data_IF_955829671631
#
_entry.id   IF_955829671631
#
_cell.length_a   1.000
_cell.length_b   1.000
_cell.length_c   1.000
_cell.angle_alpha   90.00
_cell.angle_beta   90.00
_cell.angle_gamma   90.00
#
_symmetry.space_group_name_H-M   'P 1'
#
loop_
_entity.id
_entity.type
_entity.pdbx_description
1 polymer ?
#
# COMPACT_ATOMS: atom_id res chain seq x y z
N UNK A 1 -1.19 1.21 -12.68
CA UNK A 1 -0.26 -0.03 -11.65
C UNK A 1 -0.02 -1.63 -12.38
N UNK A 2 0.59 -2.31 -12.35
CA UNK A 2 0.47 -3.17 -13.00
C UNK A 2 0.27 -4.22 -11.99
N UNK A 3 -1.02 -4.29 -11.61
CA UNK A 3 -1.75 -5.22 -10.88
C UNK A 3 -2.79 -6.21 -12.03
N UNK A 4 -3.10 -6.99 -11.89
CA UNK A 4 -4.19 -8.00 -12.82
C UNK A 4 -3.54 -8.22 -14.17
N UNK A 5 -1.99 -8.06 -14.53
CA UNK A 5 -1.28 -8.12 -15.43
C UNK A 5 -1.41 -10.14 -16.38
N UNK A 6 -1.62 -10.69 -15.69
CA UNK A 6 -2.25 -12.28 -16.36
C UNK A 6 -3.36 -11.92 -16.72
N UNK A 7 -4.40 -11.75 -16.23
CA UNK A 7 -5.56 -11.39 -17.22
C UNK A 7 -5.80 -10.03 -18.20
N UNK A 8 -5.06 -9.47 -18.39
CA UNK A 8 -5.45 -8.05 -18.65
C UNK A 8 -3.85 -8.07 -20.18
N UNK A 9 -2.86 -8.97 -19.77
CA UNK A 9 -1.60 -8.91 -20.60
C UNK A 9 -0.83 -7.88 -21.02
N UNK A 10 -1.34 -6.66 -20.84
CA UNK A 10 -0.74 -5.84 -20.93
C UNK A 10 -0.75 -4.12 -20.06
N UNK A 11 -0.26 -3.28 -19.55
CA UNK A 11 -0.67 -2.06 -19.21
C UNK A 11 -1.65 -1.47 -19.74
N UNK A 12 -1.41 -1.44 -20.97
CA UNK A 12 -2.16 -0.63 -22.30
C UNK A 12 -3.21 -1.32 -21.99
N UNK A 13 -3.56 -2.47 -22.39
CA UNK A 13 -5.13 -3.33 -22.19
C UNK A 13 -5.54 -2.77 -20.93
N UNK A 14 -5.20 -2.68 -19.92
CA UNK A 14 -5.99 -2.11 -18.76
C UNK A 14 -6.42 -0.94 -18.67
N UNK A 15 -5.24 -0.02 -18.97
CA UNK A 15 -6.31 1.26 -19.30
C UNK A 15 -7.38 1.39 -20.04
N UNK A 16 -7.41 0.61 -21.16
CA UNK A 16 -8.28 0.38 -22.63
C UNK A 16 -9.33 0.33 -21.56
N UNK A 17 -9.25 -1.23 -20.84
CA UNK A 17 -10.57 -1.46 -20.19
C UNK A 17 -11.60 -1.30 -19.16
N UNK A 18 -10.73 -0.28 -18.28
CA UNK A 18 -10.96 0.75 -17.46
C UNK A 18 -10.80 2.34 -17.78
N UNK A 19 -10.81 2.27 -18.51
CA UNK A 19 -11.20 4.11 -19.21
C UNK A 19 -11.84 3.87 -20.24
N UNK A 20 -12.47 2.91 -20.59
CA UNK A 20 -13.82 2.29 -21.13
C UNK A 20 -15.08 3.00 -20.36
N UNK A 21 -15.23 2.80 -18.89
CA UNK A 21 -15.79 3.46 -17.92
C UNK A 21 -16.57 4.68 -18.28
N UNK A 22 -15.13 5.89 -18.60
CA UNK A 22 -15.50 7.27 -19.10
C UNK A 22 -16.46 7.63 -20.41
N UNK A 23 -15.96 6.53 -21.31
CA UNK A 23 -17.23 6.57 -22.30
C UNK A 23 -18.65 6.50 -22.42
N UNK A 24 -18.75 6.31 -21.32
CA UNK A 24 -20.31 6.28 -20.12
C UNK A 24 -20.87 7.56 -19.78
N UNK A 25 -19.72 8.29 -19.30
CA UNK A 25 -19.83 9.56 -18.85
C UNK A 25 -21.17 10.89 -19.30
N UNK A 26 -21.95 10.52 -19.77
CA UNK A 26 -22.73 11.66 -21.04
C UNK A 26 -22.75 12.49 -19.77
N UNK A 27 -23.01 13.00 -18.50
CA UNK A 27 -23.32 13.81 -17.66
C UNK A 27 -22.64 13.95 -16.67
N UNK A 28 -21.78 13.01 -16.24
CA UNK A 28 -21.01 12.59 -15.10
C UNK A 28 -20.07 13.33 -14.88
N UNK A 29 -18.75 12.98 -13.71
CA UNK A 29 -18.23 13.84 -13.32
C UNK A 29 -16.87 12.42 -13.12
N UNK A 30 -15.51 12.78 -13.88
CA UNK A 30 -14.54 11.75 -13.90
C UNK A 30 -13.65 12.67 -13.09
N UNK A 31 -12.77 12.18 -12.14
CA UNK A 31 -11.91 12.14 -11.21
C UNK A 31 -10.72 11.33 -11.90
N UNK A 32 -9.65 12.12 -11.98
CA UNK A 32 -8.31 11.64 -12.90
C UNK A 32 -7.34 12.18 -11.91
N UNK A 33 -6.48 11.02 -11.55
CA UNK A 33 -5.87 10.95 -10.79
C UNK A 33 -4.10 11.69 -11.74
N UNK A 34 -3.86 12.74 -12.20
CA UNK A 34 -2.83 13.96 -12.84
C UNK A 34 -1.60 13.27 -12.33
N UNK A 35 -1.14 12.90 -11.35
CA UNK A 35 0.59 12.21 -11.35
C UNK A 35 0.59 11.09 -12.31
N UNK A 36 -0.45 9.96 -12.93
CA UNK A 36 -0.60 9.03 -14.10
C UNK A 36 -0.36 9.48 -15.26
N UNK A 37 0.89 9.76 -15.94
CA UNK A 37 0.87 10.35 -17.15
C UNK A 37 -0.23 9.94 -18.26
N UNK A 38 -0.61 8.22 -18.25
CA UNK A 38 -1.56 7.81 -19.15
C UNK A 38 -2.86 8.06 -19.30
N UNK A 39 -3.10 8.59 -17.78
CA UNK A 39 -4.58 9.29 -17.48
C UNK A 39 -4.49 10.30 -18.29
N UNK A 40 -3.93 11.34 -18.72
CA UNK A 40 -4.15 12.59 -18.69
C UNK A 40 -4.39 12.65 -20.10
N UNK A 41 -4.31 11.68 -21.07
CA UNK A 41 -4.44 11.57 -22.27
C UNK A 41 -5.68 11.19 -22.45
N UNK A 42 -6.62 10.72 -20.96
CA UNK A 42 -8.25 10.17 -21.61
C UNK A 42 -8.98 11.04 -21.85
N UNK A 43 -9.63 10.79 -23.41
CA UNK A 43 -10.43 11.71 -23.48
C UNK A 43 -12.08 10.84 -22.99
N UNK A 44 -12.77 12.04 -22.30
CA UNK A 44 -13.71 12.57 -21.49
C UNK A 44 -14.90 13.17 -22.00
N UNK A 45 -15.78 12.30 -22.07
CA UNK A 45 -17.37 13.03 -22.76
C UNK A 45 -18.14 13.86 -21.60
N UNK A 46 -17.99 13.94 -20.39
CA UNK A 46 -18.46 14.37 -19.02
C UNK A 46 -17.24 15.08 -18.59
N UNK A 47 -17.57 15.83 -17.54
CA UNK A 47 -16.86 16.96 -16.59
C UNK A 47 -15.97 16.03 -16.05
N UNK A 48 -14.11 16.81 -16.38
CA UNK A 48 -13.13 16.07 -16.17
C UNK A 48 -12.44 17.32 -14.90
N UNK A 49 -12.23 16.32 -13.64
CA UNK A 49 -11.76 17.08 -12.69
C UNK A 49 -10.58 16.14 -12.43
N UNK A 50 -9.37 17.04 -12.28
CA UNK A 50 -8.21 16.40 -11.82
C UNK A 50 -7.46 16.37 -10.64
N UNK A 51 -6.92 15.70 -10.20
CA UNK A 51 -6.09 16.02 -8.87
C UNK A 51 -4.98 15.27 -8.53
N UNK A 52 -3.79 15.43 -7.69
CA UNK A 52 -2.84 14.57 -7.47
C UNK A 52 -1.48 15.83 -7.00
N UNK A 53 0.01 15.09 -7.16
CA UNK A 53 0.52 15.85 -6.88
C UNK A 53 1.37 16.15 -7.91
N UNK A 54 0.84 17.77 -8.61
CA UNK A 54 0.84 18.20 -9.76
C UNK A 54 0.12 19.79 -9.54
N UNK A 55 1.12 20.61 -9.72
CA UNK A 55 -0.01 21.98 -9.53
C UNK A 55 -0.16 22.48 -10.89
N UNK A 56 -0.43 21.65 -11.90
CA UNK A 56 -1.33 22.00 -12.87
C UNK A 56 -2.80 21.26 -12.91
N UNK A 57 -2.95 20.68 -11.75
CA UNK A 57 -4.65 20.15 -11.76
C UNK A 57 -5.17 20.82 -10.83
N UNK A 58 -6.90 20.11 -11.17
CA UNK A 58 -7.97 21.35 -10.11
C UNK A 58 -7.50 20.55 -8.88
N UNK A 59 -7.06 19.78 -8.23
CA UNK A 59 -6.84 19.47 -6.67
C UNK A 59 -5.18 19.55 -6.64
N UNK A 60 -4.43 20.11 -6.77
CA UNK A 60 -2.97 20.54 -6.87
C UNK A 60 -2.73 20.11 -5.11
N UNK A 61 -1.74 18.73 -5.08
CA UNK A 61 -1.36 18.68 -3.67
C UNK A 61 0.04 18.41 -3.69
N UNK A 62 0.38 18.96 -2.33
CA UNK A 62 1.84 19.05 -1.71
C UNK A 62 1.70 17.78 -0.49
N UNK A 63 2.94 17.28 -0.32
CA UNK A 63 3.34 16.33 1.02
C UNK A 63 3.99 16.68 1.85
N UNK A 64 4.11 17.64 3.18
CA UNK A 64 5.11 17.55 4.04
C UNK A 64 4.77 16.32 5.06
N UNK A 65 5.92 16.83 5.73
CA UNK A 65 5.93 15.74 7.61
C UNK A 65 5.83 17.02 8.38
N UNK A 66 5.00 16.25 9.34
CA UNK A 66 4.58 17.31 10.94
C UNK A 66 6.17 16.41 11.82
N UNK A 67 6.39 17.41 12.82
CA UNK A 67 7.34 16.81 13.78
C UNK A 67 7.32 15.67 14.31
N UNK A 68 6.64 14.97 15.05
CA UNK A 68 6.26 13.41 14.62
C UNK A 68 6.63 12.57 13.25
N UNK A 69 6.72 13.13 12.62
CA UNK A 69 6.75 12.25 10.81
C UNK A 69 5.43 12.03 10.72
N UNK A 70 4.36 12.67 11.07
CA UNK A 70 2.78 12.12 10.24
C UNK A 70 3.44 13.34 9.09
N UNK A 71 1.96 12.45 7.83
CA UNK A 71 1.93 12.93 7.23
C UNK A 71 0.55 14.02 6.74
N UNK A 72 1.39 15.63 6.53
CA UNK A 72 0.73 16.65 6.57
C UNK A 72 0.48 16.90 4.88
N UNK A 73 -0.63 17.38 4.76
CA UNK A 73 -1.42 17.53 2.96
C UNK A 73 -1.60 19.02 2.82
N UNK A 74 -0.96 19.34 1.60
CA UNK A 74 -1.15 20.84 1.62
C UNK A 74 -2.20 20.19 -0.40
N UNK A 75 -3.58 20.78 0.19
CA UNK A 75 -4.75 20.44 -1.37
C UNK A 75 -5.19 21.64 -1.46
N UNK A 76 -5.48 22.07 -2.43
CA UNK A 76 -5.74 23.32 -3.05
C UNK A 76 -5.79 24.17 -1.66
N UNK A 77 -4.33 24.27 -1.35
CA UNK A 77 -4.39 25.90 -0.38
C UNK A 77 -4.72 25.34 0.92
N UNK A 78 -5.44 24.19 1.24
CA UNK A 78 -6.10 23.87 2.40
C UNK A 78 -5.07 22.76 3.05
N UNK A 79 -4.91 23.03 4.24
CA UNK A 79 -3.98 22.19 4.87
C UNK A 79 -4.84 21.07 5.58
N UNK A 80 -3.90 19.85 5.16
CA UNK A 80 -4.95 19.15 5.80
C UNK A 80 -4.35 17.65 6.76
N UNK A 81 -4.27 17.74 8.24
CA UNK A 81 -3.56 16.65 9.07
C UNK A 81 -4.12 15.28 8.85
N UNK A 82 -3.19 14.42 8.93
CA UNK A 82 -3.32 13.01 8.52
C UNK A 82 -3.57 11.90 9.66
N UNK A 83 -2.44 12.54 10.68
CA UNK A 83 -1.74 11.66 12.09
C UNK A 83 -1.57 10.42 11.53
N UNK A 84 -1.01 10.32 10.28
CA UNK A 84 -0.45 8.59 9.68
C UNK A 84 0.89 9.31 8.69
N UNK A 85 1.78 8.21 8.98
CA UNK A 85 2.57 8.00 8.20
C UNK A 85 2.51 7.28 6.56
N UNK A 86 1.35 6.56 6.90
CA UNK A 86 1.46 6.09 5.56
C UNK A 86 0.94 6.55 3.98
N UNK A 87 2.01 6.93 3.88
CA UNK A 87 1.64 7.44 2.08
C UNK A 87 0.56 7.23 1.27
N UNK A 88 0.44 5.64 0.75
CA UNK A 88 -0.83 5.54 0.10
C UNK A 88 -1.82 5.96 0.81
N UNK A 89 -2.43 5.92 2.21
CA UNK A 89 -3.33 6.64 3.01
C UNK A 89 -3.13 8.26 2.30
N UNK A 90 -2.05 9.07 2.51
CA UNK A 90 -2.61 10.21 2.13
C UNK A 90 -2.40 10.35 0.71
N UNK A 91 -1.99 10.00 0.08
CA UNK A 91 -2.56 9.94 -1.76
C UNK A 91 -4.51 9.67 -2.06
N UNK A 92 -4.38 9.05 -1.45
CA UNK A 92 -6.13 8.32 -1.22
C UNK A 92 -7.22 9.54 -0.95
N UNK A 93 -6.21 10.36 0.22
CA UNK A 93 -6.72 11.48 1.29
C UNK A 93 -6.93 12.61 -0.20
N UNK A 94 -6.28 12.77 -0.94
CA UNK A 94 -6.43 13.83 -1.74
C UNK A 94 -7.22 13.42 -3.20
N UNK A 95 -7.25 12.22 -3.52
CA UNK A 95 -8.57 12.01 -4.06
C UNK A 95 -10.30 12.07 -3.58
N UNK A 96 -10.01 11.57 -2.21
CA UNK A 96 -11.34 11.65 -1.59
C UNK A 96 -11.55 13.15 -1.46
N UNK A 97 -10.52 13.99 -1.37
CA UNK A 97 -10.78 15.49 -1.58
C UNK A 97 -11.30 15.96 -2.58
N UNK A 98 -10.97 16.14 -3.42
CA UNK A 98 -11.61 16.05 -5.00
C UNK A 98 -12.88 15.51 -4.91
N UNK A 99 -13.23 14.39 -4.69
CA UNK A 99 -14.48 14.07 -4.75
C UNK A 99 -15.32 14.73 -3.64
N UNK A 100 -15.06 14.96 -2.68
CA UNK A 100 -15.89 15.21 -1.30
C UNK A 100 -16.32 16.66 -1.50
N UNK A 101 -15.11 17.69 -1.37
CA UNK A 101 -15.06 19.22 -2.05
C UNK A 101 -16.04 19.26 -3.09
N UNK A 102 -15.98 18.71 -4.69
CA UNK A 102 -16.64 18.89 -5.56
C UNK A 102 -18.34 18.25 -5.35
N UNK A 103 -18.45 17.62 -4.41
CA UNK A 103 -20.10 17.23 -3.77
C UNK A 103 -20.33 18.10 -3.12
N UNK A 104 -20.11 19.12 -2.79
CA UNK A 104 -20.22 20.00 -1.97
C UNK A 104 -20.38 20.20 0.07
N UNK A 105 -18.89 19.49 0.29
CA UNK A 105 -18.97 18.65 1.27
C UNK A 105 -17.54 19.89 1.83
N UNK A 106 -17.53 20.41 3.26
CA UNK A 106 -16.99 21.68 3.80
C UNK A 106 -15.55 20.74 4.14
N UNK A 107 -14.40 21.43 4.10
CA UNK A 107 -12.85 21.41 4.35
C UNK A 107 -13.31 20.52 5.58
N UNK A 108 -13.30 21.11 6.62
CA UNK A 108 -13.26 20.79 8.25
C UNK A 108 -14.30 20.08 8.75
N UNK A 109 -15.25 19.50 7.96
CA UNK A 109 -16.06 18.35 7.74
C UNK A 109 -15.23 17.07 7.22
N UNK A 110 -14.31 17.13 6.23
CA UNK A 110 -13.67 16.04 5.78
C UNK A 110 -12.39 16.29 6.77
N UNK A 111 -11.53 16.95 7.76
CA UNK A 111 -10.50 17.18 8.45
C UNK A 111 -10.72 16.40 9.04
N UNK A 112 -12.36 16.49 10.23
CA UNK A 112 -12.81 15.79 10.79
C UNK A 112 -13.01 14.17 10.68
N UNK A 113 -12.84 13.81 9.42
CA UNK A 113 -13.47 12.48 8.74
C UNK A 113 -12.16 11.92 8.72
N UNK A 114 -11.08 12.42 8.60
CA UNK A 114 -9.72 11.92 8.27
C UNK A 114 -9.09 11.35 9.20
N UNK A 115 -9.36 12.46 10.17
CA UNK A 115 -8.65 12.33 11.70
C UNK A 115 -9.61 11.06 12.31
N UNK A 116 -10.68 10.87 12.30
CA UNK A 116 -11.59 9.58 12.68
C UNK A 116 -11.39 8.16 11.93
N UNK A 117 -10.67 8.39 11.00
CA UNK A 117 -10.67 7.62 9.95
C UNK A 117 -10.35 6.27 10.66
N UNK A 118 -10.58 4.76 10.45
CA UNK A 118 -10.15 3.86 10.80
C UNK A 118 -9.91 2.73 9.85
N UNK A 119 -8.68 2.34 9.14
CA UNK A 119 -8.48 1.28 8.07
C UNK A 119 -9.37 0.50 8.18
N UNK A 120 -9.96 -0.08 6.99
CA UNK A 120 -10.69 -1.84 7.17
C UNK A 120 -9.62 -2.73 7.41
N UNK A 121 -10.45 -3.87 7.98
CA UNK A 121 -9.39 -5.18 8.05
C UNK A 121 -8.24 -5.56 6.63
N UNK A 122 -7.18 -5.42 6.90
CA UNK A 122 -6.16 -6.08 5.53
C UNK A 122 -5.87 -5.08 5.12
N UNK A 123 -6.06 -3.46 5.38
CA UNK A 123 -5.25 -2.32 4.35
C UNK A 123 -4.56 -1.67 5.50
N UNK A 124 -3.27 -1.87 5.64
CA UNK A 124 -2.61 -1.14 6.96
C UNK A 124 -2.95 -0.75 7.70
N UNK A 125 -4.06 -1.85 8.78
CA UNK A 125 -4.69 -1.14 9.93
C UNK A 125 -3.29 -1.71 10.97
N UNK A 126 -3.37 -0.74 11.74
CA UNK A 126 -2.72 -1.07 12.80
C UNK A 126 -3.17 -1.85 14.17
N UNK A 127 -2.70 -2.86 15.05
CA UNK A 127 -3.31 -3.66 15.67
C UNK A 127 -1.73 -3.69 17.02
N UNK A 128 -2.18 -3.88 18.14
CA UNK A 128 -1.44 -4.38 19.36
C UNK A 128 -1.33 -5.79 19.80
N UNK A 129 -0.44 -6.49 20.01
CA UNK A 129 -1.02 -7.73 20.58
C UNK A 129 -0.04 -7.38 22.20
N UNK A 130 -0.26 -7.11 23.14
CA UNK A 130 0.97 -6.78 23.98
C UNK A 130 1.94 -5.54 23.87
N UNK A 131 2.88 -5.32 23.71
CA UNK A 131 4.19 -4.58 23.40
C UNK A 131 4.62 -4.97 22.11
N UNK A 132 3.76 -5.47 21.00
CA UNK A 132 3.94 -5.88 19.53
C UNK A 132 3.08 -4.72 18.71
N UNK A 133 3.89 -4.23 17.63
CA UNK A 133 2.95 -3.57 16.60
C UNK A 133 2.67 -4.30 15.79
N UNK A 134 1.59 -4.28 14.78
CA UNK A 134 1.34 -5.53 13.90
C UNK A 134 0.46 -4.18 13.08
N UNK A 135 1.21 -4.85 11.69
CA UNK A 135 0.68 -3.85 10.49
C UNK A 135 -0.13 -4.56 9.76
N UNK A 136 -1.39 -5.01 9.61
CA UNK A 136 -1.99 -5.88 9.03
C UNK A 136 -2.47 -5.31 7.62
N UNK A 137 -1.84 -5.76 6.67
CA UNK A 137 -2.11 -5.04 5.32
C UNK A 137 -2.39 -6.87 4.37
N UNK A 138 -3.05 -7.83 4.45
CA UNK A 138 -2.96 -8.63 4.14
C UNK A 138 -3.86 -8.95 2.62
N UNK A 139 -5.37 -7.93 2.71
CA UNK A 139 -6.09 -8.23 2.12
C UNK A 139 -5.36 -8.64 0.48
N UNK A 140 -4.40 -7.92 -0.15
CA UNK A 140 -3.97 -8.30 -1.47
C UNK A 140 -2.79 -7.41 -1.67
N UNK A 141 -2.19 -7.53 -2.71
CA UNK A 141 0.12 -7.80 -2.92
C UNK A 141 -0.59 -7.28 -4.32
N UNK A 142 0.79 -6.32 -4.38
CA UNK A 142 1.06 -5.81 -5.97
C UNK A 142 2.79 -5.23 -5.35
N UNK A 143 3.55 -4.68 -6.35
CA UNK A 143 5.40 -4.43 -5.78
C UNK A 143 5.03 -3.25 -5.35
N UNK A 144 3.93 -2.57 -6.00
CA UNK A 144 4.04 -1.03 -5.45
C UNK A 144 3.24 -0.89 -4.26
N UNK A 145 2.53 -1.61 -3.58
CA UNK A 145 1.62 -1.72 -3.06
C UNK A 145 2.81 -2.13 -1.35
N UNK A 146 4.01 -3.26 -2.01
CA UNK A 146 4.87 -4.03 -0.95
C UNK A 146 5.64 -2.98 -0.44
N UNK A 147 6.07 -2.29 -1.59
CA UNK A 147 6.85 -1.26 -1.03
C UNK A 147 6.49 -0.36 -0.44
N UNK A 148 5.26 0.29 -0.40
CA UNK A 148 4.82 1.18 0.15
C UNK A 148 4.78 0.96 1.99
N UNK A 149 3.97 -0.71 1.76
CA UNK A 149 3.98 -0.90 2.64
C UNK A 149 4.97 -1.32 3.95
N UNK A 150 6.46 -1.41 2.94
CA UNK A 150 7.33 -1.83 3.57
C UNK A 150 8.40 -0.38 3.92
N UNK A 151 7.94 0.93 3.60
CA UNK A 151 8.30 2.23 3.55
C UNK A 151 7.90 2.61 5.03
N UNK A 152 6.04 2.35 5.10
CA UNK A 152 5.42 2.46 6.30
C UNK A 152 5.83 2.13 7.79
N UNK A 153 5.99 0.59 7.14
CA UNK A 153 6.69 0.14 8.77
C UNK A 153 8.28 0.77 9.19
N UNK A 154 8.92 1.12 8.34
CA UNK A 154 10.15 2.17 8.61
C UNK A 154 9.80 3.32 8.94
N UNK A 155 9.16 3.98 8.89
CA UNK A 155 9.01 5.13 9.08
C UNK A 155 8.09 4.78 11.28
N UNK A 156 7.78 3.66 11.31
CA UNK A 156 7.53 3.77 13.08
C UNK A 156 8.95 3.44 13.79
N UNK A 157 8.91 4.51 14.75
CA UNK A 157 9.91 5.23 15.70
C UNK A 157 10.68 3.73 17.08
N UNK A 158 11.22 3.65 17.36
CA UNK A 158 11.59 3.25 18.71
C UNK A 158 12.96 1.61 18.02
N UNK A 159 12.98 1.31 19.71
CA UNK A 159 14.35 0.49 19.60
C UNK A 159 13.92 -1.00 18.97
N UNK A 160 12.54 -1.43 18.85
CA UNK A 160 12.03 -2.66 18.21
C UNK A 160 12.12 -3.15 16.49
N UNK A 161 12.80 -4.52 16.52
CA UNK A 161 12.81 -5.06 15.51
C UNK A 161 11.90 -4.90 14.13
N UNK A 162 12.22 -4.49 12.95
CA UNK A 162 11.47 -4.37 12.11
C UNK A 162 11.39 -5.63 11.17
N UNK A 163 10.13 -5.96 11.04
CA UNK A 163 10.02 -7.62 10.33
C UNK A 163 9.02 -7.41 9.32
N UNK A 164 9.08 -8.27 8.22
CA UNK A 164 8.24 -8.48 7.62
C UNK A 164 7.87 -10.31 7.24
N UNK A 165 6.25 -10.32 6.89
CA UNK A 165 5.94 -11.54 6.37
C UNK A 165 5.69 -11.12 5.33
N UNK A 166 5.66 -11.62 4.02
CA UNK A 166 5.85 -12.04 2.79
C UNK A 166 4.71 -12.84 1.92
N UNK A 167 3.90 -13.19 1.33
CA UNK A 167 3.29 -13.97 0.49
C UNK A 167 3.02 -13.48 -0.91
N UNK A 168 3.15 -14.63 -1.63
CA UNK A 168 3.30 -14.28 -3.19
C UNK A 168 1.94 -13.03 -3.54
N UNK A 169 2.58 -12.49 -4.42
CA UNK A 169 1.89 -11.53 -5.31
C UNK A 169 1.59 -12.26 -6.47
N UNK A 170 0.38 -12.65 -6.98
CA UNK A 170 -0.59 -13.32 -7.60
C UNK A 170 -1.15 -12.14 -9.06
N UNK A 171 -1.13 -12.94 -9.90
CA UNK A 171 -1.95 -12.24 -11.61
C UNK A 171 -0.68 -11.42 -11.97
N UNK A 172 0.55 -11.83 -11.80
CA UNK A 172 1.58 -11.48 -12.50
C UNK A 172 1.65 -12.13 -13.74
N UNK A 173 1.11 -13.14 -14.28
CA UNK A 173 1.88 -13.57 -15.43
C UNK A 173 3.57 -13.54 -15.63
N UNK A 174 4.18 -13.74 -16.52
CA UNK A 174 5.23 -13.78 -17.33
C UNK A 174 6.18 -12.57 -16.43
N UNK A 175 5.54 -11.79 -15.36
CA UNK A 175 6.43 -10.71 -14.80
C UNK A 175 6.56 -10.82 -13.78
N UNK A 176 6.18 -12.14 -13.19
CA UNK A 176 6.20 -12.64 -11.69
C UNK A 176 7.62 -12.41 -11.60
N UNK A 177 8.11 -13.29 -11.96
CA UNK A 177 9.69 -13.66 -11.27
C UNK A 177 10.14 -12.05 -10.96
N UNK A 178 10.46 -10.72 -12.10
CA UNK A 178 11.01 -9.72 -12.25
C UNK A 178 10.40 -9.06 -11.13
N UNK A 179 8.64 -9.00 -10.60
CA UNK A 179 8.46 -8.47 -10.12
C UNK A 179 8.62 -8.68 -8.56
N UNK A 180 9.07 -10.35 -8.00
CA UNK A 180 9.33 -10.38 -7.01
C UNK A 180 11.25 -10.72 -6.81
N UNK A 181 11.70 -10.42 -7.42
CA UNK A 181 13.16 -10.07 -7.22
C UNK A 181 13.74 -8.17 -7.01
N UNK A 182 12.32 -7.80 -7.43
CA UNK A 182 12.34 -5.92 -7.10
C UNK A 182 11.88 -6.32 -5.87
N UNK A 183 10.60 -6.75 -5.31
CA UNK A 183 10.51 -7.37 -3.78
C UNK A 183 11.60 -7.30 -3.04
N UNK A 184 12.29 -8.12 -3.49
CA UNK A 184 13.63 -8.76 -2.58
C UNK A 184 14.95 -7.73 -2.35
N UNK A 185 15.52 -7.33 -3.26
CA UNK A 185 16.08 -5.74 -3.63
C UNK A 185 15.70 -4.90 -2.57
N UNK A 186 14.14 -4.44 -2.73
CA UNK A 186 13.80 -3.65 -1.89
C UNK A 186 13.76 -4.26 -0.11
N UNK A 187 13.73 -4.98 0.00
CA UNK A 187 13.88 -5.48 1.28
C UNK A 187 15.37 -5.13 1.61
N UNK A 188 16.47 -5.66 1.23
CA UNK A 188 17.88 -5.67 1.25
C UNK A 188 17.98 -4.08 1.61
N UNK A 189 17.83 -3.15 0.90
CA UNK A 189 17.79 -1.38 1.29
C UNK A 189 17.22 -1.17 2.31
N UNK A 190 15.72 -1.95 2.84
CA UNK A 190 14.97 -1.07 4.08
C UNK A 190 15.36 -1.70 5.52
N UNK A 191 16.66 -1.99 5.67
CA UNK A 191 17.46 -1.84 6.89
C UNK A 191 16.41 -2.73 7.77
N UNK A 192 15.55 -3.93 7.16
CA UNK A 192 15.07 -4.59 8.33
C UNK A 192 15.81 -5.75 8.93
N UNK A 193 15.45 -6.08 9.96
CA UNK A 193 16.23 -6.67 10.90
C UNK A 193 15.64 -8.26 10.61
N UNK A 194 14.32 -8.40 9.96
CA UNK A 194 14.03 -10.32 9.44
C UNK A 194 12.79 -9.85 8.40
N UNK A 195 12.92 -11.15 7.80
CA UNK A 195 12.22 -11.24 6.50
C UNK A 195 11.89 -12.71 6.21
N UNK A 196 10.29 -12.70 5.95
CA UNK A 196 9.82 -13.98 6.07
C UNK A 196 9.00 -14.45 5.12
N UNK A 197 9.33 -15.26 3.92
CA UNK A 197 8.71 -15.28 2.62
C UNK A 197 7.68 -16.87 2.58
N UNK A 198 6.64 -16.87 2.28
CA UNK A 198 5.67 -17.78 2.20
C UNK A 198 5.04 -17.94 0.75
N UNK A 199 5.10 -18.79 0.03
CA UNK A 199 4.90 -19.26 -1.23
C UNK A 199 6.02 -19.51 -2.57
N UNK A 200 5.33 -20.49 -4.00
CA UNK A 200 6.30 -20.90 -4.47
C UNK A 200 6.89 -19.65 -5.58
N UNK A 201 6.17 -18.32 -5.57
CA UNK A 201 6.54 -16.80 -6.47
C UNK A 201 7.77 -16.38 -5.31
N UNK A 202 7.58 -16.43 -4.34
CA UNK A 202 8.50 -15.74 -3.09
C UNK A 202 9.98 -16.37 -3.27
N UNK A 203 10.18 -17.64 -3.74
CA UNK A 203 11.95 -17.86 -3.89
C UNK A 203 12.48 -16.96 -4.49
N UNK A 204 11.73 -16.11 -5.65
CA UNK A 204 12.54 -15.10 -6.56
C UNK A 204 13.05 -13.96 -5.64
N UNK A 205 11.97 -13.93 -4.82
CA UNK A 205 12.17 -12.73 -3.57
C UNK A 205 13.48 -12.85 -2.51
N UNK A 206 13.26 -14.13 -2.46
CA UNK A 206 14.49 -14.56 -1.00
C UNK A 206 15.60 -14.83 -2.01
N UNK A 207 16.03 -15.12 -3.12
CA UNK A 207 16.67 -15.17 -3.68
C UNK A 207 17.73 -14.18 -4.08
N UNK A 208 17.51 -12.93 -4.08
CA UNK A 208 17.87 -11.62 -4.50
C UNK A 208 18.12 -10.67 -3.11
N UNK A 209 17.77 -11.46 -1.61
CA UNK A 209 17.83 -10.54 -0.30
C UNK A 209 19.39 -10.62 -0.17
N UNK A 210 19.93 -9.38 0.81
CA UNK A 210 21.49 -9.32 1.01
C UNK A 210 20.89 -8.52 2.40
N UNK A 211 21.92 -8.82 3.08
CA UNK A 211 22.27 -8.02 4.42
C UNK A 211 21.30 -7.48 5.14
N UNK A 212 19.62 -8.72 5.11
CA UNK A 212 19.13 -8.67 5.93
C UNK A 212 19.61 -9.95 7.38
N UNK A 213 19.69 -9.43 8.89
CA UNK A 213 20.50 -10.43 9.74
C UNK A 213 19.63 -12.05 9.61
N UNK A 214 18.49 -11.88 9.44
CA UNK A 214 17.18 -12.80 9.41
C UNK A 214 16.23 -12.81 8.43
N UNK A 215 16.41 -14.09 7.27
CA UNK A 215 16.10 -14.27 5.68
C UNK A 215 15.71 -15.65 6.07
N UNK A 216 14.36 -16.03 5.94
CA UNK A 216 13.85 -17.05 5.65
C UNK A 216 12.86 -17.20 4.71
N UNK A 217 13.23 -18.89 3.96
CA UNK A 217 11.70 -18.80 3.06
C UNK A 217 10.80 -20.20 3.90
N UNK A 218 9.86 -20.18 3.85
CA UNK A 218 8.67 -21.11 4.15
C UNK A 218 7.99 -21.64 2.86
N UNK A 219 7.58 -22.83 2.78
CA UNK A 219 6.56 -23.51 1.62
C UNK A 219 5.20 -24.37 3.15
N UNK A 220 5.88 -24.17 3.75
CA UNK A 220 4.57 -24.94 4.88
C UNK A 220 4.23 -23.61 6.04
N UNK A 221 2.89 -22.97 6.19
CA UNK A 221 2.22 -22.26 7.34
C UNK A 221 2.47 -22.52 8.16
N UNK A 222 2.79 -23.87 8.66
CA UNK A 222 2.31 -24.45 10.54
C UNK A 222 4.21 -24.03 11.00
N UNK A 223 5.19 -24.44 9.63
CA UNK A 223 6.13 -23.80 10.09
C UNK A 223 6.51 -22.59 10.23
N UNK A 224 6.03 -21.89 9.54
CA UNK A 224 5.97 -20.00 9.59
C UNK A 224 5.66 -19.51 10.66
N UNK A 225 4.25 -20.26 11.18
CA UNK A 225 3.74 -19.82 12.11
C UNK A 225 4.26 -20.21 13.81
N UNK A 226 4.90 -21.17 13.84
CA UNK A 226 5.54 -21.99 14.80
C UNK A 226 6.97 -21.03 15.29
N UNK A 227 7.51 -20.71 14.35
CA UNK A 227 8.80 -19.96 14.28
C UNK A 227 8.33 -18.51 14.75
N UNK A 228 7.33 -18.08 14.23
CA UNK A 228 6.85 -16.34 14.77
C UNK A 228 6.29 -16.41 15.75
N UNK A 229 5.66 -17.20 16.67
CA UNK A 229 4.95 -17.87 17.83
C UNK A 229 6.60 -17.58 18.83
N UNK A 230 8.13 -18.58 18.86
CA UNK A 230 8.47 -18.62 19.47
C UNK A 230 9.84 -17.19 19.15
N UNK A 231 9.98 -16.32 18.13
CA UNK A 231 10.84 -15.95 17.58
C UNK A 231 10.53 -14.41 18.47
N UNK A 232 9.30 -13.97 18.36
CA UNK A 232 8.61 -12.39 18.29
C UNK A 232 9.22 -12.03 19.69
N UNK A 233 9.46 -10.95 19.66
CA UNK A 233 10.28 -10.26 20.91
C UNK A 233 9.06 -8.98 21.37
N UNK A 234 9.54 -8.61 22.08
CA UNK A 234 8.62 -7.45 23.11
C UNK A 234 9.57 -6.17 22.31
N UNK A 235 8.56 -4.97 21.81
CA UNK A 235 8.37 -4.28 20.86
C UNK A 235 8.37 -4.65 19.35
N UNK A 236 8.49 -5.84 19.31
CA UNK A 236 8.73 -5.36 17.78
C UNK A 236 7.24 -4.97 16.86
N UNK A 237 7.94 -4.99 15.57
CA UNK A 237 6.84 -4.00 14.29
C UNK A 237 7.23 -5.03 13.27
N UNK A 238 5.93 -5.89 13.20
CA UNK A 238 5.78 -6.67 12.34
C UNK A 238 4.32 -6.50 10.74
N UNK A 239 5.06 -6.19 9.83
CA UNK A 239 4.01 -6.42 8.57
C UNK A 239 3.59 -7.83 8.35
N UNK A 240 2.28 -7.90 8.01
CA UNK A 240 2.52 -8.86 7.36
C UNK A 240 1.11 -8.54 5.75
N UNK A 241 2.07 -9.51 4.96
CA UNK A 241 0.96 -8.67 3.55
C UNK A 241 1.22 -9.81 2.49
N UNK A 242 0.34 -10.27 1.37
CA UNK A 242 0.55 -10.92 0.31
C UNK A 242 -0.77 -10.85 -0.43
N UNK A 243 -0.99 -11.03 -1.71
CA UNK A 243 -1.99 -11.63 -2.36
C UNK A 243 -3.20 -11.95 -1.96
N UNK A 244 -4.32 -11.62 -2.47
CA UNK A 244 -5.56 -12.02 -1.69
C UNK A 244 -5.08 -13.40 -1.57
N UNK A 245 -5.27 -14.50 -2.24
CA UNK A 245 -5.05 -16.31 -2.69
C UNK A 245 -4.90 -16.57 -1.68
N UNK A 246 -3.71 -15.90 -0.83
CA UNK A 246 -2.70 -16.31 -0.32
C UNK A 246 -2.83 -16.39 1.63
N UNK A 247 -4.37 -15.21 1.62
CA UNK A 247 -4.96 -15.28 2.92
C UNK A 247 -4.36 -15.15 4.35
N UNK A 248 -3.17 -14.52 4.19
CA UNK A 248 -1.77 -13.98 5.11
C UNK A 248 -2.69 -13.46 6.50
N UNK A 249 -4.06 -13.13 6.48
CA UNK A 249 -4.75 -13.07 7.60
C UNK A 249 -5.01 -14.10 8.63
N UNK A 250 -4.89 -15.64 7.90
CA UNK A 250 -5.06 -16.36 8.75
C UNK A 250 -3.91 -16.72 9.68
N UNK A 251 -2.17 -16.49 8.82
CA UNK A 251 -1.29 -16.40 9.65
C UNK A 251 -1.40 -15.48 10.45
N UNK A 252 -1.92 -14.30 10.06
CA UNK A 252 -1.53 -13.52 11.34
C UNK A 252 -2.32 -13.66 12.48
N UNK A 253 -3.53 -14.19 12.54
CA UNK A 253 -4.12 -14.66 13.26
C UNK A 253 -3.63 -15.67 13.88
N UNK A 254 -3.55 -17.05 13.60
CA UNK A 254 -2.67 -17.81 13.96
C UNK A 254 -1.43 -17.92 15.15
N UNK A 255 -1.09 -16.43 14.86
CA UNK A 255 0.90 -16.13 15.32
C UNK A 255 0.36 -15.34 16.42
N UNK A 256 -1.05 -14.72 16.48
CA UNK A 256 -1.75 -13.78 17.59
C UNK A 256 -2.70 -14.07 18.18
N UNK A 257 -3.78 -15.63 18.40
CA UNK A 257 -4.27 -16.01 18.51
C UNK A 257 -3.58 -17.08 19.88
#
# INVERSE_FOLDING_TARGET
SSAHLEGFQSVEKILETKGALFNYLDNGIAYVNYADERLRSITISGEKITYGLNAECDFPADIHHDDDGSILLTIDSKEIKTKSKNLSFAKNIIAVSAVSITLGLEWDWLQERILTFKPPKGRCRILNYKSITIIDDTYNANLESCVAAIDYLMAFAGDGRKIVVLGDMLELGDASKEQHEKLGLKCSEASLDAVFTIGQEMKYTQSVIKGVPINMYYDDRGALVSYLKSELKDNDKILFKGSRGMKMENILSEVFE
#
